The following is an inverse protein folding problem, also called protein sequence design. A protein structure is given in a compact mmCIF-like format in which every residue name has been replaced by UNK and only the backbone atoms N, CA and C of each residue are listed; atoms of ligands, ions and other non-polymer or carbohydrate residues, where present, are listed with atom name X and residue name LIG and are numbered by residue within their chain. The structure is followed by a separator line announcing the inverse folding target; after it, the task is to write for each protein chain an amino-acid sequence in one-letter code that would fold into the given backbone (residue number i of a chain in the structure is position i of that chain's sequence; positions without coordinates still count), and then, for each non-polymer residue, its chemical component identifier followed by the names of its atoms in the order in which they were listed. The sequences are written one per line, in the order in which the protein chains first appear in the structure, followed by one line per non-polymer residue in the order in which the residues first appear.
data_IF_157690708605
#
_entry.id   IF_157690708605
#
_cell.length_a   1.000
_cell.length_b   1.000
_cell.length_c   1.000
_cell.angle_alpha   90.00
_cell.angle_beta   90.00
_cell.angle_gamma   90.00
#
_symmetry.space_group_name_H-M   'P 1'
#
loop_
_entity.id
_entity.type
_entity.pdbx_description
1 polymer ?
#
# COMPACT_ATOMS: atom_id res chain seq x y z
N UNK A 1 8.92 -18.31 -19.14
CA UNK A 1 9.55 -19.02 -17.96
C UNK A 1 9.01 -18.94 -16.61
N UNK A 2 8.68 -19.12 -15.84
CA UNK A 2 7.99 -18.31 -14.62
C UNK A 2 9.57 -18.41 -13.64
N UNK A 3 9.93 -19.17 -13.83
CA UNK A 3 11.26 -19.67 -12.87
C UNK A 3 12.13 -18.35 -12.69
N UNK A 4 12.63 -18.51 -13.92
CA UNK A 4 13.54 -17.71 -14.32
C UNK A 4 12.65 -16.23 -14.89
N UNK A 5 11.40 -16.15 -14.65
CA UNK A 5 10.93 -14.62 -14.55
C UNK A 5 11.55 -14.03 -12.72
N UNK A 6 11.21 -15.34 -11.86
CA UNK A 6 11.08 -14.61 -10.42
C UNK A 6 12.82 -14.59 -9.98
N UNK A 7 13.64 -15.25 -10.42
CA UNK A 7 14.89 -15.24 -10.40
C UNK A 7 15.48 -13.68 -11.44
N UNK A 8 15.06 -13.18 -12.17
CA UNK A 8 15.44 -12.24 -12.52
C UNK A 8 14.81 -10.85 -12.23
N UNK A 9 13.16 -11.35 -12.18
CA UNK A 9 12.98 -9.86 -11.48
C UNK A 9 13.25 -9.62 -9.64
N UNK A 10 13.84 -10.77 -8.87
CA UNK A 10 14.27 -10.75 -7.52
C UNK A 10 15.98 -9.67 -7.65
N UNK A 11 16.70 -9.87 -9.22
CA UNK A 11 17.91 -10.16 -8.83
C UNK A 11 17.98 -8.30 -9.70
N UNK A 12 17.09 -7.78 -10.79
CA UNK A 12 17.34 -6.43 -11.06
C UNK A 12 16.05 -6.01 -11.55
N UNK A 13 14.90 -6.05 -10.67
CA UNK A 13 13.54 -5.64 -10.07
C UNK A 13 13.47 -4.28 -11.67
N UNK A 14 14.05 -3.40 -11.36
CA UNK A 14 14.01 -2.12 -12.27
C UNK A 14 13.80 -2.26 -13.94
N UNK A 15 14.41 -3.52 -14.35
CA UNK A 15 14.47 -3.65 -15.82
C UNK A 15 13.41 -4.57 -16.21
N UNK A 16 12.33 -3.97 -14.85
CA UNK A 16 10.72 -5.07 -15.48
C UNK A 16 10.08 -3.49 -15.41
N UNK A 17 9.18 -3.28 -16.64
CA UNK A 17 8.04 -2.21 -16.43
C UNK A 17 6.80 -2.89 -16.17
N UNK A 18 5.98 -3.50 -17.15
CA UNK A 18 5.48 -4.24 -17.44
C UNK A 18 4.79 -5.58 -17.40
N UNK A 19 4.34 -6.42 -16.84
CA UNK A 19 4.27 -8.35 -16.95
C UNK A 19 3.31 -8.97 -17.36
N UNK A 20 3.13 -9.35 -18.13
CA UNK A 20 1.71 -9.83 -18.53
C UNK A 20 1.94 -11.47 -18.66
N UNK A 21 1.05 -12.30 -17.42
CA UNK A 21 0.56 -13.54 -16.69
C UNK A 21 -0.33 -14.66 -16.95
N UNK A 22 -0.51 -15.58 -16.97
CA UNK A 22 -1.40 -15.53 -16.62
C UNK A 22 -1.78 -15.50 -14.96
N UNK A 23 -3.32 -16.25 -14.70
CA UNK A 23 -3.34 -15.93 -13.13
C UNK A 23 -2.94 -16.44 -12.62
N UNK A 24 -2.47 -17.89 -12.19
CA UNK A 24 -1.92 -18.33 -11.13
C UNK A 24 -0.74 -17.65 -10.84
N UNK A 25 0.07 -17.52 -12.15
CA UNK A 25 1.18 -16.72 -12.22
C UNK A 25 1.30 -15.34 -11.80
N UNK A 26 0.34 -14.34 -11.82
CA UNK A 26 -0.32 -12.90 -11.60
C UNK A 26 0.09 -13.46 -10.27
N UNK A 27 -0.86 -14.05 -9.34
CA UNK A 27 -0.77 -14.03 -8.19
C UNK A 27 0.63 -14.53 -7.68
N UNK A 28 1.29 -15.50 -7.82
CA UNK A 28 2.66 -15.85 -7.49
C UNK A 28 3.71 -14.29 -7.42
N UNK A 29 3.65 -13.72 -8.87
CA UNK A 29 4.60 -12.86 -9.08
C UNK A 29 4.19 -11.58 -8.18
N UNK A 30 3.51 -11.15 -8.72
CA UNK A 30 2.48 -10.34 -7.48
C UNK A 30 2.86 -9.81 -5.98
N UNK A 31 2.64 -11.20 -5.38
CA UNK A 31 2.84 -11.41 -3.89
C UNK A 31 4.65 -11.64 -3.68
N UNK A 32 5.31 -12.10 -4.76
CA UNK A 32 6.68 -12.03 -4.23
C UNK A 32 7.23 -11.01 -4.59
N UNK A 33 7.01 -10.07 -5.54
CA UNK A 33 7.46 -8.34 -5.72
C UNK A 33 6.81 -7.73 -4.56
N UNK A 34 5.34 -7.83 -3.99
CA UNK A 34 4.98 -7.17 -2.75
C UNK A 34 5.93 -6.99 -1.48
N UNK A 35 6.31 -8.60 -1.09
CA UNK A 35 7.42 -9.09 -0.74
C UNK A 35 8.38 -8.04 -1.07
N UNK A 36 9.21 -8.30 -2.02
CA UNK A 36 10.59 -7.28 -2.19
C UNK A 36 10.67 -6.00 -1.79
N UNK A 37 9.29 -5.33 -1.97
CA UNK A 37 9.02 -3.57 -1.48
C UNK A 37 8.79 -2.98 -0.10
N UNK A 38 8.65 -4.29 0.56
CA UNK A 38 8.11 -3.76 1.73
C UNK A 38 6.66 -4.81 2.67
N UNK A 39 6.32 -5.96 1.78
CA UNK A 39 4.99 -6.76 2.21
C UNK A 39 4.11 -6.44 1.58
N UNK A 40 3.12 -7.24 1.86
CA UNK A 40 1.32 -6.77 1.27
C UNK A 40 0.42 -5.82 2.08
N UNK A 41 1.32 -4.93 3.23
CA UNK A 41 0.26 -4.28 3.60
C UNK A 41 1.11 -2.60 2.43
N UNK A 42 1.59 -2.70 1.21
CA UNK A 42 1.45 -1.56 0.61
C UNK A 42 1.35 -2.29 -0.98
N UNK A 43 0.31 -3.11 -0.96
CA UNK A 43 0.44 -3.84 -2.39
C UNK A 43 -1.58 -3.47 -2.53
N UNK A 44 -1.38 -2.55 -3.65
CA UNK A 44 -3.06 -2.52 -4.05
C UNK A 44 -2.94 -2.89 -5.46
N UNK A 45 -4.09 -3.03 -5.67
CA UNK A 45 -4.77 -3.86 -6.94
C UNK A 45 -5.73 -3.61 -7.77
N UNK A 46 -6.42 -3.98 -8.77
CA UNK A 46 -7.50 -3.08 -9.35
C UNK A 46 -7.85 -4.42 -10.54
N UNK A 47 -8.95 -4.73 -10.32
CA UNK A 47 -9.86 -5.71 -11.15
C UNK A 47 -10.80 -5.02 -12.40
N UNK A 48 -10.32 -5.08 -13.77
CA UNK A 48 -11.14 -4.48 -14.46
C UNK A 48 -11.90 -4.90 -15.22
N UNK A 49 -13.18 -5.23 -15.26
CA UNK A 49 -13.75 -5.62 -16.45
C UNK A 49 -14.75 -4.79 -17.37
N UNK A 50 -15.40 -5.45 -18.68
CA UNK A 50 -15.88 -4.44 -19.41
C UNK A 50 -16.92 -3.56 -19.13
N UNK A 51 -17.46 -3.21 -18.27
CA UNK A 51 -18.67 -2.68 -17.50
C UNK A 51 -17.95 -2.16 -16.20
N UNK A 52 -17.43 -2.35 -15.24
CA UNK A 52 -16.91 -2.24 -13.83
C UNK A 52 -15.23 -2.66 -13.66
N UNK A 53 -14.89 -1.34 -12.69
CA UNK A 53 -13.61 -1.91 -12.39
C UNK A 53 -13.71 -1.72 -10.66
N UNK A 54 -12.90 -2.85 -10.42
CA UNK A 54 -12.66 -2.91 -8.37
C UNK A 54 -11.39 -2.53 -8.11
N UNK A 55 -11.29 -1.45 -7.43
CA UNK A 55 -10.00 -1.52 -6.76
C UNK A 55 -10.07 -1.79 -5.09
N UNK A 56 -9.04 -2.94 -4.76
CA UNK A 56 -8.84 -3.49 -3.72
C UNK A 56 -7.41 -3.90 -3.71
N UNK A 57 -7.08 -4.10 -2.25
CA UNK A 57 -5.49 -4.50 -1.68
C UNK A 57 -5.60 -5.53 -2.49
N UNK A 58 -3.82 -6.10 -2.51
CA UNK A 58 -4.08 -7.40 -2.73
C UNK A 58 -3.97 -8.32 -1.46
N UNK A 59 -3.87 -7.70 -0.16
CA UNK A 59 -3.86 -8.72 1.00
C UNK A 59 -5.37 -9.29 1.12
N UNK A 60 -5.45 -10.65 1.97
CA UNK A 60 -6.60 -11.05 2.27
C UNK A 60 -7.02 -10.39 3.52
N UNK A 61 -8.38 -10.72 4.02
CA UNK A 61 -8.99 -10.40 5.75
C UNK A 61 -8.04 -10.42 6.98
N UNK A 62 -6.82 -11.10 6.47
CA UNK A 62 -5.96 -10.72 8.04
C UNK A 62 -6.92 -11.18 9.21
N UNK A 63 -7.59 -12.53 9.35
CA UNK A 63 -8.82 -12.62 10.70
C UNK A 63 -8.28 -12.13 11.95
N UNK A 64 -7.09 -12.73 12.52
CA UNK A 64 -6.38 -12.93 13.24
C UNK A 64 -6.16 -11.77 13.57
N UNK A 65 -6.40 -10.47 13.14
CA UNK A 65 -6.20 -9.24 13.82
C UNK A 65 -7.89 -8.33 13.80
N UNK A 66 -8.76 -8.63 13.05
CA UNK A 66 -9.82 -8.16 12.97
C UNK A 66 -10.62 -7.36 13.91
N UNK A 67 -10.55 -8.58 15.49
CA UNK A 67 -11.02 -7.94 16.63
C UNK A 67 -9.78 -7.60 17.15
N UNK A 68 -8.69 -6.85 16.93
CA UNK A 68 -7.90 -6.08 17.77
C UNK A 68 -7.81 -4.89 18.26
N UNK A 69 -7.52 -4.54 19.47
CA UNK A 69 -8.09 -3.44 20.02
C UNK A 69 -6.77 -2.79 20.88
N UNK A 70 -6.87 -1.15 20.22
CA UNK A 70 -6.93 -0.82 19.12
C UNK A 70 -6.37 -1.56 17.95
N UNK A 71 -7.31 -1.29 16.60
CA UNK A 71 -6.64 -1.70 15.50
C UNK A 71 -5.18 -1.25 14.72
N UNK A 72 -4.31 -2.24 14.06
CA UNK A 72 -2.95 -1.86 14.39
C UNK A 72 -2.52 -2.75 13.06
N UNK A 73 -3.46 -2.56 11.98
CA UNK A 73 -3.25 -2.88 10.71
C UNK A 73 -2.76 -1.72 10.03
N UNK A 74 -1.92 -2.20 8.94
CA UNK A 74 -1.68 -1.17 8.06
C UNK A 74 -2.64 -0.68 7.14
N UNK A 75 -3.06 0.41 6.86
CA UNK A 75 -3.98 0.46 6.14
C UNK A 75 -3.28 0.95 4.60
N UNK A 76 -2.24 1.65 4.03
CA UNK A 76 -0.98 1.76 3.29
C UNK A 76 -1.93 1.06 1.96
N UNK A 77 -2.17 -0.30 1.48
CA UNK A 77 -2.67 -0.58 0.55
C UNK A 77 -3.94 -0.44 0.48
N UNK A 78 -5.07 -0.30 1.41
CA UNK A 78 -6.08 0.08 0.94
C UNK A 78 -6.49 1.65 0.42
N UNK A 79 -5.32 2.50 0.94
CA UNK A 79 -5.01 3.96 0.45
C UNK A 79 -5.27 4.22 -0.82
N UNK A 80 -3.80 2.93 -1.13
CA UNK A 80 -3.28 3.05 -2.39
C UNK A 80 -4.26 2.60 -3.51
N UNK A 81 -4.94 1.58 -3.34
CA UNK A 81 -6.36 1.05 -4.09
C UNK A 81 -6.98 2.35 -4.04
N UNK A 82 -7.60 2.92 -3.09
CA UNK A 82 -8.37 4.54 -2.99
C UNK A 82 -7.56 5.38 -4.42
N UNK A 83 -6.75 5.73 -4.40
CA UNK A 83 -5.75 6.66 -5.27
C UNK A 83 -5.62 5.87 -6.95
N UNK A 84 -5.95 4.56 -7.16
CA UNK A 84 -6.04 3.56 -8.54
C UNK A 84 -7.25 3.89 -8.93
N UNK A 85 -8.26 3.79 -8.03
CA UNK A 85 -9.84 4.22 -8.15
C UNK A 85 -9.98 5.58 -8.68
N UNK A 86 -9.41 6.82 -7.96
CA UNK A 86 -8.89 8.15 -8.21
C UNK A 86 -8.55 8.25 -9.44
N UNK A 87 -7.75 7.24 -9.84
CA UNK A 87 -6.91 7.92 -11.24
C UNK A 87 -7.77 7.24 -12.28
N UNK A 88 -8.47 6.09 -11.89
CA UNK A 88 -9.69 5.52 -13.02
C UNK A 88 -10.78 6.15 -13.55
N UNK A 89 -11.23 7.35 -12.55
CA UNK A 89 -12.85 8.44 -12.30
C UNK A 89 -12.18 9.31 -13.16
N UNK A 90 -10.60 10.19 -13.15
CA UNK A 90 -9.84 10.86 -14.26
C UNK A 90 -9.64 12.53 -13.38
N UNK A 91 -9.77 11.62 -11.78
CA UNK A 91 -9.21 12.67 -10.10
C UNK A 91 -7.73 12.54 -10.13
N UNK A 92 -7.49 12.90 -11.51
CA UNK A 92 -6.01 12.88 -11.55
C UNK A 92 -4.80 13.31 -10.16
N UNK A 93 -5.61 14.57 -9.91
CA UNK A 93 -4.57 15.30 -8.96
C UNK A 93 -4.84 14.77 -7.52
N UNK A 94 -6.30 13.79 -7.02
CA UNK A 94 -6.94 13.87 -6.07
C UNK A 94 -5.92 12.93 -5.79
N UNK A 95 -5.92 11.80 -7.06
CA UNK A 95 -4.84 10.56 -6.88
C UNK A 95 -3.28 11.14 -6.66
N UNK A 96 -2.79 11.73 -6.66
CA UNK A 96 -1.17 12.43 -6.93
C UNK A 96 -1.05 12.48 -5.38
N UNK A 97 -1.94 13.42 -4.81
CA UNK A 97 -2.17 14.17 -2.86
C UNK A 97 -2.09 12.85 -2.36
N UNK A 98 -3.31 11.81 -2.76
CA UNK A 98 -3.14 11.01 -1.63
C UNK A 98 -1.65 10.59 -1.22
N UNK A 99 -0.47 9.97 -2.75
CA UNK A 99 0.45 9.49 -3.14
C UNK A 99 1.32 9.79 -2.73
N UNK A 100 1.11 11.81 -2.65
CA UNK A 100 2.22 12.43 -2.13
C UNK A 100 2.59 12.28 -0.81
N UNK A 101 1.30 12.29 0.14
CA UNK A 101 0.81 12.42 1.09
C UNK A 101 1.76 11.41 2.07
N UNK A 102 1.47 9.97 1.78
CA UNK A 102 1.89 8.83 2.18
C UNK A 102 3.09 8.45 2.15
N UNK A 103 3.80 8.75 0.79
CA UNK A 103 5.35 8.99 0.39
C UNK A 103 6.01 9.62 1.61
N UNK A 104 5.61 11.24 1.84
CA UNK A 104 5.95 12.08 2.45
C UNK A 104 6.26 11.40 3.76
N UNK A 105 4.89 10.79 4.38
CA UNK A 105 4.94 10.30 6.07
C UNK A 105 6.06 8.79 5.99
N UNK A 106 5.75 7.96 5.13
CA UNK A 106 6.62 6.97 5.10
C UNK A 106 8.44 7.61 5.13
N UNK A 107 8.73 8.48 4.49
CA UNK A 107 9.62 9.06 4.53
C UNK A 107 10.11 9.42 5.50
N UNK A 108 9.37 10.55 6.12
CA UNK A 108 9.61 11.09 7.42
C UNK A 108 9.89 10.18 8.59
N UNK A 109 9.46 8.63 8.22
CA UNK A 109 9.32 7.57 9.38
C UNK A 109 8.85 8.00 11.07
N UNK A 110 7.85 8.72 11.10
CA UNK A 110 7.82 9.02 12.82
C UNK A 110 6.59 7.67 12.99
N UNK A 111 6.12 7.80 11.80
CA UNK A 111 4.61 7.13 12.13
C UNK A 111 4.72 5.66 11.30
N UNK A 112 4.80 4.31 11.84
CA UNK A 112 4.62 3.44 11.53
C UNK A 112 4.09 1.87 11.96
N UNK A 113 3.26 1.40 11.09
CA UNK A 113 3.32 0.63 11.68
C UNK A 113 3.85 -0.92 11.79
N UNK A 114 3.53 -2.16 12.19
CA UNK A 114 3.82 -2.91 12.90
C UNK A 114 4.85 -3.97 11.61
N UNK A 115 4.48 -3.71 10.69
CA UNK A 115 5.15 -4.56 9.38
C UNK A 115 6.18 -3.83 9.00
N UNK A 116 5.89 -2.38 9.18
CA UNK A 116 7.09 -1.26 8.35
C UNK A 116 8.38 -1.52 9.57
N UNK A 117 8.24 -1.82 11.26
CA UNK A 117 9.03 -1.68 11.99
C UNK A 117 9.33 -3.39 11.52
N UNK A 118 8.92 -4.43 11.23
CA UNK A 118 9.63 -5.65 11.20
C UNK A 118 9.21 -6.38 12.47
N UNK A 119 7.93 -6.37 13.19
CA UNK A 119 7.62 -6.96 13.87
C UNK A 119 5.83 -7.86 13.85
N UNK A 120 6.07 -8.36 14.55
CA UNK A 120 5.05 -9.43 14.65
C UNK A 120 3.80 -8.40 14.66
N UNK A 121 2.48 -8.18 14.46
CA UNK A 121 1.49 -7.30 14.65
C UNK A 121 0.80 -8.55 15.95
N UNK A 122 0.71 -7.92 16.33
CA UNK A 122 -0.46 -7.96 17.50
C UNK A 122 -0.53 -6.67 18.35
N UNK A 123 -0.37 -6.54 20.35
CA UNK A 123 -0.59 -5.88 21.02
C UNK A 123 0.65 -5.75 21.12
N UNK A 124 1.49 -6.51 21.87
CA UNK A 124 2.58 -6.25 21.69
C UNK A 124 4.21 -5.48 20.54
N UNK A 125 3.72 -5.28 19.26
CA UNK A 125 3.71 -4.19 18.52
C UNK A 125 3.44 -2.75 19.10
N UNK A 126 2.74 -2.84 19.43
CA UNK A 126 2.24 -1.05 20.32
C UNK A 126 3.15 -0.82 20.52
N UNK A 127 3.06 -1.66 22.08
CA UNK A 127 4.14 -1.59 23.12
C UNK A 127 5.88 -1.45 22.54
N UNK A 128 6.11 -1.81 21.83
CA UNK A 128 7.35 -1.49 20.95
C UNK A 128 7.98 -0.11 19.89
N UNK A 129 6.26 0.58 19.91
CA UNK A 129 5.97 1.96 19.13
C UNK A 129 5.73 1.79 18.07
N UNK A 130 5.01 0.51 17.26
CA UNK A 130 4.19 0.41 16.33
C UNK A 130 3.16 1.73 16.47
N UNK A 131 3.07 2.16 15.41
CA UNK A 131 1.69 2.83 15.21
C UNK A 131 0.18 1.63 15.34
N UNK A 132 -0.64 2.74 15.39
CA UNK A 132 -2.27 2.34 15.15
C UNK A 132 -2.85 2.49 14.01
N UNK A 133 -3.33 1.85 13.37
CA UNK A 133 -3.85 2.46 12.11
C UNK A 133 -4.43 3.38 11.76
N UNK A 134 -5.38 3.93 13.32
CA UNK A 134 -5.91 5.50 12.72
C UNK A 134 -4.63 6.73 13.02
N UNK A 135 -3.40 5.77 13.87
CA UNK A 135 -2.57 7.09 13.95
C UNK A 135 -2.11 7.44 12.97
N UNK A 136 -1.83 6.14 11.65
CA UNK A 136 -1.31 6.14 10.74
C UNK A 136 -1.76 7.19 9.65
N UNK A 137 -3.20 7.22 9.60
CA UNK A 137 -4.59 7.77 9.13
C UNK A 137 -4.42 8.82 9.21
N UNK A 138 -4.05 9.37 10.22
CA UNK A 138 -4.30 10.82 10.59
C UNK A 138 -3.10 11.67 10.30
N UNK A 139 -1.95 10.82 10.62
CA UNK A 139 -0.60 11.39 9.80
C UNK A 139 -0.52 11.68 8.36
N UNK A 140 -1.47 10.69 7.65
CA UNK A 140 -1.47 11.15 6.25
C UNK A 140 -2.91 12.32 5.81
N UNK A 141 -3.55 12.24 6.38
CA UNK A 141 -4.47 13.18 6.44
C UNK A 141 -4.09 14.35 6.69
N UNK A 142 -3.47 14.68 8.05
CA UNK A 142 -2.82 16.11 8.05
C UNK A 142 -1.99 16.24 7.11
N UNK A 143 -0.81 15.32 6.34
CA UNK A 143 0.34 15.72 5.69
C UNK A 143 -1.12 16.19 4.11
N UNK A 144 -2.18 15.63 3.86
CA UNK A 144 -2.56 15.98 2.86
C UNK A 144 -3.16 17.31 2.74
N UNK A 145 -3.87 17.75 4.32
CA UNK A 145 -4.33 19.26 3.92
C UNK A 145 -3.12 20.27 4.23
N UNK A 146 -2.04 19.80 4.51
CA UNK A 146 -0.67 20.89 4.32
C UNK A 146 -0.57 21.05 3.16
N UNK A 147 -0.85 19.91 2.60
CA UNK A 147 -0.25 20.31 0.66
C UNK A 147 -1.69 21.24 0.13
N UNK A 148 -2.92 20.69 1.01
CA UNK A 148 -3.71 21.41 0.24
C UNK A 148 -3.43 23.10 0.33
N UNK A 149 -3.12 23.56 1.55
CA UNK A 149 -2.66 24.78 2.30
C UNK A 149 -1.66 25.73 1.28
N UNK A 150 -0.37 24.69 1.15
CA UNK A 150 0.53 25.06 0.19
C UNK A 150 0.06 25.47 -1.21
N UNK A 151 -0.47 24.63 -1.66
CA UNK A 151 -0.90 24.70 -3.49
C UNK A 151 -2.04 25.92 -3.36
N UNK A 152 -2.81 26.85 -2.08
CA UNK A 152 -3.80 27.74 -2.26
C UNK A 152 -2.73 29.02 -2.07
N UNK A 153 -1.20 28.79 -2.26
CA UNK A 153 -0.48 30.16 -1.91
C UNK A 153 0.13 30.13 -2.87
N UNK A 154 0.06 29.31 -4.08
CA UNK A 154 0.67 29.88 -5.33
C UNK A 154 0.05 30.47 -6.52
#
# INVERSE_FOLDING_TARGET
NVDALMMWATRNPEEYGVIVVGNLFGDIVSDAFAGLVGGMGFAASANFGDQVAIFEPSHGSAPKYADMQPPAVNPLAMMLAGAMLLDHVGEMLKAERVRAAIAAVIHKGEVRTADMLRLPAGPKALAKGAATTASLTDAILEEMARMEMDEGRS
#
